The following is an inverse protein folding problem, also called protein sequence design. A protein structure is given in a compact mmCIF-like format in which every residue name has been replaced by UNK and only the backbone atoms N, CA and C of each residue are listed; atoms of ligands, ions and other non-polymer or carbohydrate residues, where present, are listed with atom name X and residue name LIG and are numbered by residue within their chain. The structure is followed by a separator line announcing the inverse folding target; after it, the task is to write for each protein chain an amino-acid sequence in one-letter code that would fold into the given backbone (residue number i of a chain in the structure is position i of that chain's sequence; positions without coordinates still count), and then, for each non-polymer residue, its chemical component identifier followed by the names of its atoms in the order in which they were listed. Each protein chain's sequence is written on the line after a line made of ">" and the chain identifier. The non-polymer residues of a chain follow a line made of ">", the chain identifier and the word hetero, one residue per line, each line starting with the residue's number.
data_IF_307528411555
#
_entry.id   IF_307528411555
#
_cell.length_a   1.000
_cell.length_b   1.000
_cell.length_c   1.000
_cell.angle_alpha   90.00
_cell.angle_beta   90.00
_cell.angle_gamma   90.00
#
_symmetry.space_group_name_H-M   'P 1'
#
loop_
_entity.id
_entity.type
_entity.pdbx_description
1 polymer ?
#
# COMPACT_ATOMS: atom_id res chain seq x y z
N UNK A 1 22.16 -5.63 -14.15
CA UNK A 1 20.61 -6.04 -13.63
C UNK A 1 20.95 -7.73 -13.57
N UNK A 2 21.53 -7.91 -12.42
CA UNK A 2 21.61 -9.61 -12.66
C UNK A 2 20.20 -10.49 -12.58
N UNK A 3 19.91 -10.83 -13.93
CA UNK A 3 19.16 -11.46 -14.20
C UNK A 3 18.74 -12.97 -13.77
N UNK A 4 19.59 -13.82 -12.87
CA UNK A 4 19.60 -14.67 -12.58
C UNK A 4 18.78 -15.01 -11.72
N UNK A 5 18.92 -14.02 -10.77
CA UNK A 5 17.38 -14.31 -9.33
C UNK A 5 16.33 -13.38 -9.44
N UNK A 6 15.74 -13.28 -10.83
CA UNK A 6 14.28 -13.31 -10.92
C UNK A 6 14.03 -14.40 -11.84
N UNK A 7 13.07 -15.07 -11.15
CA UNK A 7 11.23 -15.56 -11.79
C UNK A 7 10.33 -15.30 -12.08
N UNK A 8 9.79 -15.38 -13.41
CA UNK A 8 8.85 -14.77 -14.19
C UNK A 8 8.05 -15.94 -14.37
N UNK A 9 6.60 -15.65 -13.70
CA UNK A 9 5.78 -17.19 -13.68
C UNK A 9 4.60 -16.36 -14.57
N UNK A 10 3.85 -16.65 -15.65
CA UNK A 10 2.99 -16.79 -16.67
C UNK A 10 2.18 -16.92 -16.37
N UNK A 11 1.56 -17.04 -15.32
CA UNK A 11 -0.26 -17.52 -14.49
C UNK A 11 -1.42 -16.75 -14.00
N UNK A 12 -2.60 -17.17 -14.02
CA UNK A 12 -3.38 -16.28 -13.35
C UNK A 12 -2.97 -16.67 -12.18
N UNK A 13 -3.04 -15.50 -11.34
CA UNK A 13 -2.18 -15.50 -9.96
C UNK A 13 -4.21 -16.50 -8.60
N UNK A 14 -4.82 -15.96 -9.12
CA UNK A 14 -5.74 -17.11 -8.48
C UNK A 14 -5.44 -18.41 -8.52
N UNK A 15 -4.78 -19.01 -9.99
CA UNK A 15 -4.93 -20.50 -9.72
C UNK A 15 -3.68 -20.99 -9.00
N UNK A 16 -2.46 -19.82 -8.68
CA UNK A 16 -1.25 -19.99 -7.44
C UNK A 16 -1.43 -20.85 -6.23
N UNK A 17 -1.06 -21.85 -6.11
CA UNK A 17 -1.45 -22.23 -4.72
C UNK A 17 0.32 -21.93 -3.94
N UNK A 18 -0.26 -21.77 -2.77
CA UNK A 18 1.59 -21.47 -1.78
C UNK A 18 2.79 -22.43 -2.11
N UNK A 19 2.10 -23.73 -2.31
CA UNK A 19 3.30 -24.82 -2.55
C UNK A 19 4.13 -24.19 -4.07
N UNK A 20 3.20 -23.47 -5.33
CA UNK A 20 3.97 -22.93 -6.21
C UNK A 20 4.66 -21.91 -6.22
N UNK A 21 4.54 -20.99 -5.00
CA UNK A 21 5.14 -19.85 -4.59
C UNK A 21 6.56 -20.47 -3.54
N UNK A 22 6.46 -20.91 -2.73
CA UNK A 22 7.32 -21.18 -1.85
C UNK A 22 8.25 -22.24 -2.72
N UNK A 23 8.39 -23.08 -3.39
CA UNK A 23 8.75 -23.90 -4.54
C UNK A 23 9.82 -22.39 -5.24
N UNK A 24 9.20 -21.92 -6.10
CA UNK A 24 9.66 -21.16 -7.00
C UNK A 24 10.87 -20.20 -5.88
N UNK A 25 10.73 -19.31 -4.28
CA UNK A 25 11.20 -18.13 -3.72
C UNK A 25 11.99 -19.43 -3.15
N UNK A 26 11.92 -20.72 -2.85
CA UNK A 26 12.84 -22.07 -2.09
C UNK A 26 12.43 -21.31 -0.77
N UNK A 27 12.15 -20.63 -0.17
CA UNK A 27 12.08 -19.58 1.06
C UNK A 27 10.85 -19.23 1.20
N UNK A 28 9.98 -19.21 2.56
CA UNK A 28 9.20 -18.29 2.89
C UNK A 28 9.50 -16.51 2.21
N UNK A 29 8.18 -15.97 2.01
CA UNK A 29 8.31 -14.66 1.34
C UNK A 29 8.69 -13.59 2.31
N UNK A 30 10.13 -12.93 2.59
CA UNK A 30 10.42 -11.85 3.06
C UNK A 30 9.23 -10.34 2.85
N UNK A 31 9.16 -10.18 1.90
CA UNK A 31 8.19 -9.33 0.90
C UNK A 31 7.33 -9.55 -0.19
N UNK A 32 6.21 -9.49 0.16
CA UNK A 32 5.04 -10.05 -0.87
C UNK A 32 4.31 -8.44 -1.50
N UNK A 33 4.24 -8.03 -2.72
CA UNK A 33 3.04 -7.40 -3.16
C UNK A 33 1.99 -7.94 -4.04
N UNK A 34 0.58 -7.30 -3.37
CA UNK A 34 -0.29 -7.44 -3.74
C UNK A 34 -0.99 -6.16 -4.84
N UNK A 35 -0.59 -6.26 -6.03
CA UNK A 35 -0.53 -5.58 -7.12
C UNK A 35 -1.28 -5.98 -8.65
N UNK A 36 -2.15 -6.67 -8.39
CA UNK A 36 -2.08 -7.91 -9.37
C UNK A 36 -3.50 -7.56 -10.54
N UNK A 37 -4.61 -7.83 -9.61
CA UNK A 37 -5.96 -7.28 -9.81
C UNK A 37 -6.78 -6.02 -9.19
N UNK A 38 -7.36 -5.89 -9.69
CA UNK A 38 -8.39 -4.40 -9.35
C UNK A 38 -9.45 -4.70 -8.68
N UNK A 39 -10.52 -6.01 -8.64
CA UNK A 39 -11.21 -6.34 -8.31
C UNK A 39 -10.95 -7.35 -6.51
N UNK A 40 -12.35 -7.20 -6.20
CA UNK A 40 -12.49 -7.90 -4.64
C UNK A 40 -11.77 -9.21 -5.00
N UNK A 41 -12.67 -10.27 -5.85
CA UNK A 41 -12.12 -11.32 -5.43
C UNK A 41 -10.38 -11.88 -5.91
N UNK A 42 -9.93 -11.11 -6.55
CA UNK A 42 -8.17 -11.43 -6.85
C UNK A 42 -7.89 -11.04 -6.33
N UNK A 43 -7.63 -9.67 -5.14
CA UNK A 43 -6.92 -9.17 -4.43
C UNK A 43 -6.97 -10.08 -3.13
N UNK A 44 -8.61 -10.00 -2.60
CA UNK A 44 -8.68 -11.12 -1.59
C UNK A 44 -7.54 -12.92 -1.87
N UNK A 45 -7.82 -13.59 -2.83
CA UNK A 45 -6.93 -14.72 -2.95
C UNK A 45 -5.64 -14.51 -3.43
N UNK A 46 -5.13 -13.29 -3.69
CA UNK A 46 -3.72 -12.98 -3.27
C UNK A 46 -3.30 -12.42 -2.25
N UNK A 47 -4.37 -11.62 -1.21
CA UNK A 47 -3.98 -11.82 -0.02
C UNK A 47 -4.28 -13.05 0.87
N UNK A 48 -5.09 -14.09 0.65
CA UNK A 48 -4.93 -15.09 1.21
C UNK A 48 -3.57 -16.15 0.72
N UNK A 49 -3.01 -16.17 -0.54
CA UNK A 49 -1.89 -16.52 -1.16
C UNK A 49 -0.57 -15.82 -0.25
N UNK A 50 -0.51 -14.27 -0.17
CA UNK A 50 0.35 -13.82 1.10
C UNK A 50 0.65 -14.38 2.29
N UNK A 51 -0.51 -14.54 3.27
CA UNK A 51 -0.27 -14.84 4.03
C UNK A 51 -0.17 -16.43 4.41
N UNK A 52 -0.43 -16.97 3.23
CA UNK A 52 0.18 -18.53 3.27
C UNK A 52 1.87 -18.63 3.25
N UNK A 53 2.62 -17.53 2.61
CA UNK A 53 3.80 -17.63 1.87
C UNK A 53 4.91 -16.65 2.52
N UNK A 54 4.02 -15.80 3.67
CA UNK A 54 5.42 -14.95 3.91
C UNK A 54 5.67 -15.64 5.55
N UNK A 55 6.61 -15.22 5.26
CA UNK A 55 7.63 -15.25 6.11
C UNK A 55 7.17 -15.10 7.99
N UNK A 56 7.57 -15.69 8.91
CA UNK A 56 7.31 -14.68 10.24
C UNK A 56 8.00 -13.38 10.35
N UNK A 57 7.44 -12.50 10.60
CA UNK A 57 7.34 -11.00 10.56
C UNK A 57 7.94 -10.53 9.20
N UNK A 58 7.26 -11.03 8.11
CA UNK A 58 7.20 -10.40 7.06
C UNK A 58 6.41 -9.47 6.86
N UNK A 59 6.62 -8.94 4.95
CA UNK A 59 5.47 -7.91 5.14
C UNK A 59 4.87 -7.92 3.72
N UNK A 60 3.83 -7.67 4.04
CA UNK A 60 2.87 -7.64 2.94
C UNK A 60 1.89 -6.62 2.47
N UNK A 61 2.33 -5.83 1.15
CA UNK A 61 1.79 -5.01 0.82
C UNK A 61 0.61 -4.88 -0.47
N UNK A 62 -0.33 -4.20 0.38
CA UNK A 62 -1.73 -4.35 -0.70
C UNK A 62 -1.51 -3.01 -1.59
N UNK A 63 -1.57 -3.22 -2.52
CA UNK A 63 -1.33 -1.76 -3.56
C UNK A 63 -2.79 -1.19 -3.97
N UNK A 64 -2.50 0.34 -4.20
CA UNK A 64 -4.58 0.66 -4.32
C UNK A 64 -5.27 0.44 -3.78
N UNK A 65 -5.19 0.16 -2.32
CA UNK A 65 -6.40 0.06 -1.26
C UNK A 65 -7.05 0.88 -1.01
N UNK A 66 -6.55 2.34 -1.44
CA UNK A 66 -7.49 3.63 -1.65
C UNK A 66 -7.71 4.31 -2.98
N UNK A 67 -7.18 4.02 -3.73
CA UNK A 67 -7.30 4.53 -4.89
C UNK A 67 -9.08 3.98 -5.20
N UNK A 68 -9.96 5.43 -5.21
CA UNK A 68 -11.24 5.24 -5.87
C UNK A 68 -11.08 4.89 -7.17
N UNK A 69 -10.32 4.74 -8.44
CA UNK A 69 -10.52 3.83 -9.45
C UNK A 69 -10.86 2.25 -9.59
N UNK A 70 -9.89 1.43 -8.04
CA UNK A 70 -9.95 0.12 -7.64
C UNK A 70 -10.42 -0.08 -6.30
N UNK A 71 -11.91 0.20 -6.61
CA UNK A 71 -12.81 -0.12 -5.12
C UNK A 71 -12.62 -1.12 -4.75
N UNK A 72 -12.43 -2.20 -5.51
CA UNK A 72 -12.71 -3.33 -5.06
C UNK A 72 -11.32 -3.83 -4.15
N UNK A 73 -10.18 -3.37 -4.33
CA UNK A 73 -8.81 -3.65 -3.55
C UNK A 73 -9.17 -3.49 -2.08
N UNK A 74 -9.90 -2.10 -1.43
CA UNK A 74 -10.25 -1.87 -0.17
C UNK A 74 -11.50 -2.82 -0.09
N UNK A 75 -12.24 -2.89 -0.93
CA UNK A 75 -13.49 -4.36 -0.20
C UNK A 75 -12.78 -5.93 0.19
N UNK A 76 -11.82 -5.82 -0.69
CA UNK A 76 -11.19 -7.06 -0.07
C UNK A 76 -10.12 -7.31 1.14
N UNK A 77 -9.47 -6.03 1.88
CA UNK A 77 -8.68 -6.04 2.39
C UNK A 77 -9.94 -5.79 3.88
N UNK A 78 -10.90 -5.18 3.25
CA UNK A 78 -12.17 -5.04 4.18
C UNK A 78 -12.88 -6.63 5.04
N UNK A 79 -12.61 -7.95 3.66
CA UNK A 79 -13.54 -8.87 3.65
C UNK A 79 -12.03 -9.78 4.12
N UNK A 80 -10.90 -9.41 4.07
CA UNK A 80 -9.83 -10.50 5.12
C UNK A 80 -9.98 -9.71 6.50
N UNK A 81 -9.84 -8.94 6.87
CA UNK A 81 -9.80 -8.59 8.53
C UNK A 81 -11.29 -8.54 8.76
N UNK A 82 -12.40 -8.95 8.21
CA UNK A 82 -13.76 -9.56 9.00
C UNK A 82 -13.11 -11.02 8.86
N UNK A 83 -12.53 -12.24 8.46
CA UNK A 83 -12.50 -13.03 8.62
C UNK A 83 -11.88 -13.22 10.34
N UNK A 84 -12.44 -14.37 11.14
CA UNK A 84 -11.79 -15.01 12.15
C UNK A 84 -10.71 -14.66 12.76
N UNK A 85 -9.81 -15.84 11.62
CA UNK A 85 -8.56 -16.40 11.32
C UNK A 85 -7.81 -16.19 10.49
N UNK A 86 -8.10 -14.61 10.05
CA UNK A 86 -6.98 -13.72 9.52
C UNK A 86 -5.61 -13.72 10.28
N UNK A 87 -4.11 -13.99 9.45
CA UNK A 87 -3.26 -13.88 10.01
C UNK A 87 -2.18 -12.67 9.73
N UNK A 88 -2.68 -11.82 8.37
CA UNK A 88 -1.40 -10.67 8.76
C UNK A 88 -2.59 -9.48 9.51
N UNK A 89 -1.82 -8.86 10.39
CA UNK A 89 -1.92 -7.34 11.05
C UNK A 89 -1.52 -6.09 9.97
N UNK A 90 -2.23 -5.06 9.97
CA UNK A 90 -2.19 -4.04 9.10
C UNK A 90 -1.04 -3.15 10.65
N UNK A 91 -0.24 -2.54 9.70
CA UNK A 91 0.44 -1.27 10.71
C UNK A 91 0.60 -0.28 10.23
N UNK A 92 0.76 -0.08 8.74
CA UNK A 92 0.83 1.17 7.89
C UNK A 92 -0.10 1.39 7.07
N UNK A 93 -0.84 2.49 7.28
CA UNK A 93 -1.51 3.15 6.00
C UNK A 93 -0.69 4.23 5.26
N UNK A 94 -0.21 4.42 3.98
CA UNK A 94 0.62 5.50 3.15
C UNK A 94 0.28 5.17 1.60
N UNK A 95 0.49 6.69 0.98
CA UNK A 95 0.46 6.37 -0.37
C UNK A 95 -0.24 5.43 -1.26
N UNK A 96 -1.78 5.73 -1.09
CA UNK A 96 -2.61 4.31 -1.69
C UNK A 96 -2.50 2.98 -1.11
N UNK A 97 -1.26 2.44 0.08
CA UNK A 97 -0.69 1.50 -0.01
C UNK A 97 -1.31 1.00 1.34
N UNK A 98 -1.52 -0.69 1.80
CA UNK A 98 -1.73 -1.17 2.69
C UNK A 98 -0.75 -2.03 3.08
N UNK A 99 -0.18 -1.56 4.22
CA UNK A 99 0.85 -2.98 4.39
C UNK A 99 0.45 -3.54 6.03
N UNK A 100 1.06 -5.02 5.98
CA UNK A 100 0.40 -5.85 7.29
C UNK A 100 1.76 -6.54 7.67
N UNK A 101 1.94 -7.12 8.61
CA UNK A 101 2.89 -8.26 8.97
C UNK A 101 2.04 -9.87 9.46
N UNK A 102 2.87 -10.68 10.12
CA UNK A 102 2.55 -11.63 10.27
C UNK A 102 2.75 -11.71 11.94
N UNK A 103 1.92 -10.76 12.40
CA UNK A 103 1.81 -10.91 14.03
C UNK A 103 1.84 -9.36 14.46
N UNK A 104 1.16 -9.49 16.12
CA UNK A 104 1.05 -7.90 16.41
C UNK A 104 1.90 -7.71 17.00
N UNK A 105 3.01 -7.99 17.56
CA UNK A 105 4.36 -7.69 18.10
C UNK A 105 5.04 -6.97 17.19
N UNK A 106 5.26 -7.49 15.70
CA UNK A 106 6.06 -7.21 14.79
C UNK A 106 5.52 -5.67 14.21
N UNK A 107 3.76 -5.97 14.17
CA UNK A 107 3.15 -4.39 13.73
C UNK A 107 3.45 -3.45 14.90
N UNK A 108 3.83 -3.58 16.18
CA UNK A 108 4.09 -2.24 17.16
C UNK A 108 5.41 -2.17 16.38
N UNK A 109 6.59 -3.10 16.63
CA UNK A 109 7.98 -2.77 16.19
C UNK A 109 8.00 -2.16 14.38
N UNK A 110 6.79 -2.37 13.38
CA UNK A 110 6.80 -1.74 11.78
C UNK A 110 6.35 -0.41 12.26
N UNK A 111 5.38 -0.77 13.32
CA UNK A 111 3.99 1.27 13.13
C UNK A 111 5.91 1.92 14.02
N UNK A 112 6.19 1.57 14.95
CA UNK A 112 7.19 2.38 15.94
C UNK A 112 8.54 2.77 14.80
N UNK A 113 9.03 2.15 14.04
CA UNK A 113 10.03 1.94 12.66
C UNK A 113 9.42 3.03 11.74
N UNK A 114 8.34 2.85 11.15
CA UNK A 114 7.92 4.43 10.24
C UNK A 114 7.48 5.50 10.46
N UNK A 115 6.77 5.61 12.07
CA UNK A 115 6.40 6.62 12.51
C UNK A 115 7.75 7.35 12.63
N UNK A 116 9.35 6.94 12.92
CA UNK A 116 10.28 7.25 12.88
C UNK A 116 11.02 7.59 11.34
N UNK A 117 10.74 6.80 10.29
CA UNK A 117 11.36 7.07 8.53
C UNK A 117 10.31 8.30 8.29
N UNK A 118 9.44 8.38 8.81
CA UNK A 118 8.10 8.55 7.85
C UNK A 118 7.82 10.72 9.15
N UNK A 119 8.92 11.03 9.75
CA UNK A 119 8.61 11.61 10.91
C UNK A 119 8.84 13.17 10.02
N UNK A 120 8.45 13.50 8.99
CA UNK A 120 8.34 14.49 7.89
C UNK A 120 7.38 14.79 6.83
N UNK A 121 6.56 13.30 7.23
CA UNK A 121 4.68 13.30 7.32
C UNK A 121 4.31 13.69 8.01
N UNK A 122 2.95 14.00 7.56
CA UNK A 122 1.79 14.31 8.18
C UNK A 122 1.37 12.40 9.01
N UNK A 123 1.09 12.26 10.09
CA UNK A 123 0.77 11.16 10.71
C UNK A 123 0.13 11.18 11.47
N UNK A 124 -0.46 9.86 12.10
CA UNK A 124 -1.21 9.99 12.94
C UNK A 124 -1.25 8.19 13.30
N UNK A 125 -1.68 7.82 15.00
CA UNK A 125 -2.26 6.18 14.93
C UNK A 125 -3.48 6.80 15.15
N UNK A 126 -3.94 5.29 14.68
CA UNK A 126 -5.47 5.22 14.88
C UNK A 126 -6.24 3.66 14.73
N UNK A 127 -7.54 3.46 15.71
CA UNK A 127 -7.44 1.82 15.48
C UNK A 127 -8.42 1.81 13.73
N UNK A 128 -7.70 0.81 13.08
CA UNK A 128 -8.54 0.10 12.20
C UNK A 128 -8.32 -1.82 12.20
N UNK A 129 -9.99 -1.55 11.97
CA UNK A 129 -10.65 -2.90 12.20
C UNK A 129 -9.71 -3.55 13.38
N UNK A 130 -9.79 -2.90 14.71
CA UNK A 130 -8.99 -2.90 15.77
C UNK A 130 -7.67 -2.74 15.96
N UNK A 131 -6.64 -3.02 15.18
CA UNK A 131 -5.20 -3.04 15.04
C UNK A 131 -5.25 -1.65 14.75
N UNK A 132 -4.35 -1.19 16.05
CA UNK A 132 -3.74 0.15 15.89
C UNK A 132 -2.64 0.82 14.30
N UNK A 133 -3.01 1.28 13.97
CA UNK A 133 -2.26 1.77 12.27
C UNK A 133 -1.69 2.70 12.36
N UNK A 134 -0.74 2.73 11.88
CA UNK A 134 0.36 4.58 11.66
C UNK A 134 -0.64 4.83 10.12
N UNK A 135 -1.22 5.60 9.96
CA UNK A 135 -1.30 6.25 8.86
C UNK A 135 -0.70 8.01 8.31
N UNK A 136 -0.42 7.78 7.77
CA UNK A 136 0.53 8.91 7.22
C UNK A 136 0.63 9.35 5.11
N UNK A 137 0.48 10.70 5.48
CA UNK A 137 0.09 11.39 4.22
C UNK A 137 1.18 12.68 4.15
N UNK A 138 1.70 12.72 2.62
CA UNK A 138 2.27 14.53 2.58
C UNK A 138 1.73 14.87 3.21
N UNK A 139 2.75 16.12 3.93
CA UNK A 139 2.98 17.02 4.54
C UNK A 139 2.74 18.11 3.02
N UNK A 140 1.58 19.27 3.32
CA UNK A 140 1.57 20.22 2.02
C UNK A 140 2.14 20.94 2.13
N UNK A 141 2.95 21.17 0.75
CA UNK A 141 4.05 22.07 0.46
C UNK A 141 3.21 23.71 0.95
N UNK A 142 1.80 24.05 0.82
CA UNK A 142 0.92 24.69 0.73
C UNK A 142 -0.44 24.54 1.20
N UNK A 143 -1.22 25.58 2.10
CA UNK A 143 -2.54 25.69 2.04
C UNK A 143 -3.43 25.13 0.97
N UNK A 144 -2.92 25.38 -0.14
CA UNK A 144 -3.64 25.42 -1.42
C UNK A 144 -3.57 24.47 -2.08
N UNK A 145 -2.45 23.82 -2.16
CA UNK A 145 -2.17 22.14 -2.39
C UNK A 145 -2.32 21.29 -1.42
N UNK A 146 -3.29 21.53 -0.26
CA UNK A 146 -3.53 20.50 0.88
C UNK A 146 -5.49 20.70 0.41
N UNK A 147 -5.98 21.84 0.35
CA UNK A 147 -6.97 21.73 -0.76
C UNK A 147 -7.15 21.14 -1.57
N UNK A 148 -6.52 21.15 -2.94
CA UNK A 148 -6.49 20.51 -4.21
C UNK A 148 -6.23 19.24 -4.06
N UNK A 149 -5.38 18.24 -2.88
CA UNK A 149 -5.36 17.05 -2.74
C UNK A 149 -6.74 16.21 -1.90
N UNK A 150 -7.34 17.50 -0.86
CA UNK A 150 -8.73 16.84 -0.46
C UNK A 150 -9.72 16.90 -1.54
N UNK A 151 -9.92 17.30 -2.75
CA UNK A 151 -10.80 17.20 -3.86
C UNK A 151 -10.35 16.30 -4.95
N UNK A 152 -8.77 16.14 -5.17
CA UNK A 152 -8.32 14.77 -6.10
C UNK A 152 -8.48 13.90 -5.75
N UNK A 153 -7.98 13.43 -4.18
CA UNK A 153 -7.07 12.66 -4.25
C UNK A 153 -5.23 12.41 -3.95
N UNK A 154 -4.64 11.68 -3.06
CA UNK A 154 -3.03 11.87 -3.11
C UNK A 154 -2.95 11.19 -5.23
N UNK A 155 -3.31 10.56 -5.58
CA UNK A 155 -3.46 10.21 -7.42
C UNK A 155 -3.01 11.78 -8.03
N UNK A 156 -4.59 12.20 -7.87
CA UNK A 156 -4.75 13.78 -8.43
C UNK A 156 -3.48 14.56 -8.20
N UNK A 157 -2.77 14.76 -6.67
CA UNK A 157 -1.70 15.31 -6.24
C UNK A 157 -0.44 15.11 -7.54
N UNK A 158 -0.56 13.35 -7.36
CA UNK A 158 0.90 13.41 -8.54
C UNK A 158 0.63 13.30 -9.53
N UNK A 159 -0.53 13.30 -10.00
CA UNK A 159 -0.32 13.71 -11.63
C UNK A 159 -0.07 14.74 -11.71
N UNK A 160 -0.88 16.08 -10.87
CA UNK A 160 -0.46 17.53 -10.46
C UNK A 160 1.23 18.12 -10.57
N UNK A 161 1.87 17.11 -9.41
CA UNK A 161 3.32 16.76 -9.43
C UNK A 161 4.37 16.98 -10.42
N UNK A 162 3.56 15.75 -11.88
CA UNK A 162 3.90 15.78 -12.83
C UNK A 162 3.65 16.89 -13.95
N UNK A 163 2.80 17.10 -13.53
CA UNK A 163 2.11 18.69 -13.93
C UNK A 163 2.96 20.12 -13.46
N UNK A 164 4.20 19.79 -12.81
CA UNK A 164 4.33 21.00 -12.71
C UNK A 164 5.27 21.98 -13.82
N UNK A 165 5.23 20.59 -14.76
CA UNK A 165 5.97 21.33 -15.84
C UNK A 165 4.82 21.33 -17.10
N UNK A 166 3.53 21.13 -17.04
CA UNK A 166 2.66 21.95 -17.48
C UNK A 166 1.86 22.70 -17.36
N UNK A 167 1.79 23.20 -15.84
CA UNK A 167 1.51 24.37 -15.45
C UNK A 167 2.15 24.99 -15.34
N UNK A 168 3.28 25.26 -15.78
CA UNK A 168 4.44 26.57 -16.00
C UNK A 168 3.97 26.60 -17.92
N UNK A 169 3.91 25.66 -18.29
CA UNK A 169 3.23 25.88 -19.62
C UNK A 169 2.01 25.89 -19.80
N UNK A 170 1.08 26.23 -19.30
CA UNK A 170 -0.23 26.32 -19.66
C UNK A 170 -0.35 27.94 -18.52
N UNK A 171 1.05 28.49 -18.12
CA UNK A 171 0.84 30.01 -18.02
C UNK A 171 0.41 30.39 -16.81
N UNK A 172 -0.17 29.24 -15.71
CA UNK A 172 -0.98 29.52 -14.00
C UNK A 172 0.50 29.17 -13.51
N UNK A 173 0.86 30.49 -13.49
CA UNK A 173 2.01 31.06 -13.03
C UNK A 173 2.68 32.59 -12.47
N UNK A 174 2.80 32.90 -11.47
CA UNK A 174 2.90 34.44 -10.65
C UNK A 174 2.33 35.61 -11.57
N UNK A 175 0.86 36.16 -11.15
CA UNK A 175 1.14 37.83 -11.33
C UNK A 175 2.09 38.30 -9.67
N UNK A 176 3.15 39.02 -9.59
CA UNK A 176 3.70 39.78 -8.68
C UNK A 176 3.10 40.77 -7.92
N UNK A 177 3.43 40.54 -6.42
CA UNK A 177 3.70 41.88 -5.81
C UNK A 177 2.80 43.30 -6.38
N UNK A 178 2.03 43.41 -5.14
CA UNK A 178 1.65 45.02 -4.90
C UNK A 178 1.23 44.98 -3.53
#
# INVERSE_FOLDING_TARGET
>A
CDLDRIDLVAADSTGLSAEDVLQRTKQAVRIFSVDGGHDAETALSDMLLSERTTCPGGVVLLDDAFNEQWVGVIEAAARYLLQSDHRLVPFLLAGNKMFFTTGPAEADNYRSRMQRALAKASQKVEKFFGYPVLIAWPTPLSTRAHAISLILGDSGLQTLRRSRRLLKRLGVGSRSDA
#
